data_IF_397613356843
#
_entry.id   IF_397613356843
#
_cell.length_a   1.000
_cell.length_b   1.000
_cell.length_c   1.000
_cell.angle_alpha   90.00
_cell.angle_beta   90.00
_cell.angle_gamma   90.00
#
_symmetry.space_group_name_H-M   'P 1'
#
loop_
_entity.id
_entity.type
_entity.pdbx_description
1 polymer ?
#
# COMPACT_ATOMS: atom_id res chain seq x y z
N UNK A 1 33.62 -2.66 -15.91
CA UNK A 1 32.92 -2.18 -14.63
C UNK A 1 32.00 -0.92 -14.79
N UNK A 2 32.36 -0.34 -15.81
CA UNK A 2 31.71 1.26 -16.43
C UNK A 2 29.93 0.49 -17.28
N UNK A 3 30.37 -0.80 -17.62
CA UNK A 3 28.58 -1.22 -18.17
C UNK A 3 27.83 -1.63 -17.12
N UNK A 4 28.35 -2.38 -16.10
CA UNK A 4 27.74 -2.26 -15.15
C UNK A 4 26.69 -1.94 -13.97
N UNK A 5 27.64 -0.64 -13.87
CA UNK A 5 27.32 0.99 -13.22
C UNK A 5 26.04 1.57 -14.18
N UNK A 6 26.51 1.49 -15.22
CA UNK A 6 25.59 1.95 -15.99
C UNK A 6 23.80 0.90 -15.94
N UNK A 7 23.68 -0.02 -16.10
CA UNK A 7 22.68 -0.96 -16.14
C UNK A 7 22.42 -0.82 -14.51
N UNK A 8 23.10 -0.80 -13.28
CA UNK A 8 22.44 -0.37 -11.83
C UNK A 8 22.19 0.49 -11.85
N UNK A 9 22.37 1.97 -12.54
CA UNK A 9 21.79 3.26 -12.43
C UNK A 9 20.26 3.07 -12.77
N UNK A 10 20.62 2.19 -14.15
CA UNK A 10 19.22 2.41 -15.03
C UNK A 10 18.05 1.70 -14.46
N UNK A 11 18.30 0.66 -13.27
CA UNK A 11 17.53 -0.22 -12.85
C UNK A 11 16.92 0.82 -11.90
N UNK A 12 17.81 1.18 -10.61
CA UNK A 12 17.61 2.13 -9.63
C UNK A 12 16.62 2.94 -10.43
N UNK A 13 16.73 4.10 -11.40
CA UNK A 13 15.86 5.22 -11.79
C UNK A 13 14.48 4.58 -12.12
N UNK A 14 14.71 3.42 -12.21
CA UNK A 14 12.94 2.46 -13.36
C UNK A 14 12.55 2.32 -11.95
N UNK A 15 13.29 1.89 -10.59
CA UNK A 15 12.39 1.27 -9.22
C UNK A 15 11.79 2.75 -8.62
N UNK A 16 12.59 3.73 -8.72
CA UNK A 16 11.92 5.00 -8.51
C UNK A 16 11.11 5.87 -9.05
N UNK A 17 10.99 6.11 -10.58
CA UNK A 17 9.45 6.05 -11.18
C UNK A 17 8.71 4.99 -10.56
N UNK A 18 8.42 3.86 -10.48
CA UNK A 18 7.48 3.22 -9.69
C UNK A 18 7.18 3.11 -8.84
N UNK A 19 8.19 4.09 -7.71
CA UNK A 19 7.75 4.06 -6.53
C UNK A 19 6.88 5.39 -6.18
N UNK A 20 7.33 6.29 -7.56
CA UNK A 20 6.97 7.78 -7.51
C UNK A 20 5.37 7.95 -7.99
N UNK A 21 5.16 6.98 -9.19
CA UNK A 21 4.19 6.64 -9.84
C UNK A 21 2.96 5.89 -8.73
N UNK A 22 3.40 5.29 -7.83
CA UNK A 22 2.63 4.82 -6.64
C UNK A 22 2.37 5.28 -6.07
N UNK A 23 3.13 6.68 -5.22
CA UNK A 23 2.97 7.25 -4.36
C UNK A 23 2.04 8.44 -4.80
N UNK A 24 1.93 9.09 -6.47
CA UNK A 24 1.35 9.89 -6.56
C UNK A 24 -0.09 8.76 -6.89
N UNK A 25 -0.18 7.94 -7.18
CA UNK A 25 -1.75 7.03 -7.25
C UNK A 25 -2.37 7.06 -5.86
N UNK A 26 -1.98 6.83 -4.98
CA UNK A 26 -1.85 7.17 -3.83
C UNK A 26 -2.49 8.15 -3.42
N UNK A 27 -1.86 9.56 -4.01
CA UNK A 27 -2.22 10.75 -3.47
C UNK A 27 -3.78 11.23 -4.67
N UNK A 28 -3.77 10.75 -5.64
CA UNK A 28 -5.15 10.53 -6.43
C UNK A 28 -6.35 10.00 -5.66
N UNK A 29 -6.09 8.95 -5.26
CA UNK A 29 -7.32 8.19 -4.55
C UNK A 29 -7.62 8.80 -3.50
N UNK A 30 -6.52 8.88 -2.27
CA UNK A 30 -7.05 9.95 -0.96
C UNK A 30 -6.90 11.22 -0.26
N UNK A 31 -6.41 11.76 -1.84
CA UNK A 31 -6.34 13.15 -1.67
C UNK A 31 -5.22 13.85 -0.64
N UNK A 32 -6.32 15.15 0.57
CA UNK A 32 -4.90 15.34 1.26
C UNK A 32 -5.29 14.31 2.71
N UNK A 33 -6.21 12.89 2.62
CA UNK A 33 -6.38 12.09 3.56
C UNK A 33 -4.81 10.96 3.01
N UNK A 34 -3.97 11.05 2.06
CA UNK A 34 -3.26 9.85 1.39
C UNK A 34 -2.31 10.01 3.00
N UNK A 35 -1.59 8.30 2.94
CA UNK A 35 -0.95 7.94 3.61
C UNK A 35 -1.37 8.20 5.13
N UNK A 36 -2.59 8.29 5.43
CA UNK A 36 -3.23 8.44 6.99
C UNK A 36 -4.31 7.46 7.50
N UNK A 37 -3.50 6.74 8.46
CA UNK A 37 -4.72 5.62 9.12
C UNK A 37 -6.45 6.32 9.72
N UNK A 38 -7.44 5.72 9.64
CA UNK A 38 -8.57 6.32 9.76
C UNK A 38 -8.94 5.29 11.28
N UNK A 39 -9.48 6.32 12.19
CA UNK A 39 -10.39 5.65 13.28
C UNK A 39 -10.92 6.15 13.81
N UNK A 40 -12.65 5.45 14.18
CA UNK A 40 -13.38 6.13 14.50
C UNK A 40 -14.37 7.37 13.32
N UNK A 41 -14.21 7.12 11.50
CA UNK A 41 -14.68 7.45 10.75
C UNK A 41 -13.83 8.81 10.12
N UNK A 42 -12.58 8.98 11.10
CA UNK A 42 -12.19 10.22 10.90
C UNK A 42 -10.33 9.90 10.53
N UNK A 43 -10.14 10.25 9.43
CA UNK A 43 -8.53 10.25 9.55
C UNK A 43 -7.52 11.28 10.31
N UNK A 44 -6.53 10.29 10.83
CA UNK A 44 -5.58 10.55 11.44
C UNK A 44 -4.87 12.16 10.74
N UNK A 45 -4.43 13.35 11.93
CA UNK A 45 -3.47 14.38 11.30
C UNK A 45 -2.62 14.19 10.90
N UNK A 46 -1.67 12.93 11.55
CA UNK A 46 -0.16 12.61 11.16
C UNK A 46 -0.36 11.32 9.97
N UNK A 47 0.61 11.40 8.91
CA UNK A 47 0.71 10.26 8.13
C UNK A 47 1.15 9.46 8.93
N UNK A 48 0.77 8.14 8.73
CA UNK A 48 1.43 6.89 9.39
C UNK A 48 2.18 6.03 7.81
N UNK A 49 3.19 5.88 9.03
CA UNK A 49 4.26 5.27 8.46
C UNK A 49 3.68 3.69 7.65
N UNK A 50 3.31 3.00 8.43
CA UNK A 50 2.92 1.69 7.87
C UNK A 50 1.82 1.84 6.83
N UNK A 51 1.27 2.83 6.55
CA UNK A 51 0.53 3.11 5.99
C UNK A 51 0.62 3.30 4.53
N UNK A 52 2.37 4.61 4.57
CA UNK A 52 3.05 4.40 3.34
C UNK A 52 3.77 3.28 3.04
N UNK A 53 3.81 2.50 3.63
CA UNK A 53 4.89 1.33 3.72
C UNK A 53 3.72 0.52 2.69
N UNK A 54 2.44 0.29 3.09
CA UNK A 54 1.57 -0.67 2.67
C UNK A 54 1.27 -0.36 0.86
N UNK A 55 1.46 0.88 1.16
CA UNK A 55 0.41 1.73 -0.19
C UNK A 55 1.77 1.99 -1.18
N UNK A 56 2.45 2.15 -0.89
CA UNK A 56 3.91 2.32 -2.07
C UNK A 56 4.85 0.70 -2.07
N UNK A 57 4.18 -0.55 -1.60
CA UNK A 57 4.45 -1.94 -1.99
C UNK A 57 3.75 -2.05 -3.01
N UNK A 58 2.08 -1.72 -2.93
CA UNK A 58 1.41 -2.39 -3.44
C UNK A 58 1.28 -1.73 -4.93
N UNK A 59 1.30 -0.38 -5.20
CA UNK A 59 0.75 0.81 -5.84
C UNK A 59 2.33 1.06 -6.69
N UNK A 60 3.42 0.43 -5.97
CA UNK A 60 5.23 0.40 -6.81
C UNK A 60 4.55 -0.51 -8.07
N UNK A 61 3.81 -1.71 -8.08
CA UNK A 61 3.77 -2.74 -9.12
C UNK A 61 2.77 -1.71 -10.43
N UNK A 62 3.37 -1.55 -11.14
CA UNK A 62 2.64 -1.14 -12.93
C UNK A 62 0.96 -2.20 -12.82
N UNK A 63 2.06 -3.71 -12.76
CA UNK A 63 0.65 -4.57 -13.57
C UNK A 63 -0.79 -3.91 -12.48
N UNK A 64 -0.35 -3.56 -10.92
CA UNK A 64 -1.56 -2.87 -10.16
C UNK A 64 -1.75 -1.58 -10.18
N UNK A 65 -1.05 -1.09 -11.22
CA UNK A 65 -1.60 0.30 -11.44
C UNK A 65 -2.39 0.51 -12.13
N UNK A 66 -2.07 -0.40 -13.27
CA UNK A 66 -2.37 -0.25 -14.85
C UNK A 66 -4.04 -0.94 -14.49
N UNK A 67 -4.22 -1.71 -13.33
CA UNK A 67 -5.82 -2.23 -12.75
C UNK A 67 -6.58 -1.50 -12.37
N UNK A 68 -6.08 0.07 -12.11
CA UNK A 68 -6.73 0.90 -11.11
C UNK A 68 -7.53 2.12 -12.12
N UNK A 69 -8.75 1.84 -12.68
CA UNK A 69 -9.35 2.75 -13.52
C UNK A 69 -9.19 3.99 -12.58
N UNK A 70 -9.78 5.23 -13.02
CA UNK A 70 -10.48 6.50 -12.21
C UNK A 70 -11.99 5.76 -11.22
N UNK A 71 -12.51 5.18 -12.11
CA UNK A 71 -14.11 4.23 -11.78
C UNK A 71 -13.63 3.78 -10.51
N UNK A 72 -12.37 3.09 -10.13
CA UNK A 72 -12.24 1.94 -9.05
C UNK A 72 -11.68 2.98 -7.83
N UNK A 73 -10.89 4.01 -7.96
CA UNK A 73 -10.42 4.81 -6.51
C UNK A 73 -11.20 5.37 -5.64
N UNK A 74 -12.61 5.35 -5.84
CA UNK A 74 -13.83 5.23 -5.27
C UNK A 74 -13.81 3.85 -4.23
N UNK A 75 -13.84 3.03 -4.95
CA UNK A 75 -13.86 1.59 -4.39
C UNK A 75 -13.03 1.39 -3.46
N UNK A 76 -11.28 1.47 -3.36
CA UNK A 76 -10.07 1.05 -3.42
C UNK A 76 -10.42 1.92 -2.04
N UNK A 77 -10.54 3.08 -1.70
CA UNK A 77 -11.07 3.76 -0.71
C UNK A 77 -11.74 3.66 0.31
N UNK A 78 -12.83 3.42 -0.26
CA UNK A 78 -13.93 2.82 0.59
C UNK A 78 -13.43 1.04 1.31
N UNK A 79 -12.43 0.82 0.60
CA UNK A 79 -11.91 -0.68 1.36
C UNK A 79 -11.34 -0.42 2.08
N UNK A 80 -10.45 0.56 1.55
CA UNK A 80 -9.30 1.02 2.91
C UNK A 80 -9.86 1.43 4.10
N UNK A 81 -10.69 2.39 3.92
CA UNK A 81 -11.97 3.26 5.05
C UNK A 81 -12.13 2.01 5.67
N UNK A 82 -13.28 1.14 5.14
CA UNK A 82 -13.61 -0.30 5.63
C UNK A 82 -12.86 -0.89 6.89
N UNK A 83 -11.60 -1.44 6.23
CA UNK A 83 -10.20 -2.25 6.94
C UNK A 83 -10.42 -1.10 8.15
N UNK A 84 -10.04 0.06 8.27
CA UNK A 84 -9.69 0.34 9.25
C UNK A 84 -10.62 0.88 10.20
N UNK A 85 -11.67 0.92 9.86
CA UNK A 85 -12.84 0.97 10.91
C UNK A 85 -13.64 0.08 11.49
N UNK A 86 -13.52 -1.34 10.53
CA UNK A 86 -14.01 -2.51 11.14
C UNK A 86 -13.53 -4.04 10.94
N UNK A 87 -12.06 -3.77 10.88
CA UNK A 87 -10.96 -4.71 11.50
C UNK A 87 -9.72 -3.98 12.40
N UNK A 88 -10.11 -4.63 13.38
CA UNK A 88 -9.42 -4.43 14.79
C UNK A 88 -8.29 -4.43 15.02
N UNK A 89 -7.77 -5.89 14.41
CA UNK A 89 -6.59 -5.93 14.11
C UNK A 89 -5.59 -5.36 13.19
N UNK A 90 -6.31 -5.18 12.17
CA UNK A 90 -5.48 -4.28 10.94
C UNK A 90 -5.18 -2.71 11.45
N UNK A 91 -5.83 -2.02 12.31
CA UNK A 91 -6.04 -0.79 12.76
C UNK A 91 -4.55 -1.03 13.82
N UNK A 92 -4.90 -2.12 14.75
CA UNK A 92 -3.34 -2.32 15.53
C UNK A 92 -2.55 -2.26 15.26
N UNK A 93 -2.22 -3.58 13.79
CA UNK A 93 -1.17 -3.44 13.29
C UNK A 93 -0.73 -2.04 12.09
N UNK A 94 -1.43 -1.22 12.11
CA UNK A 94 -1.15 0.30 11.48
C UNK A 94 -0.53 1.12 12.66
N UNK A 95 -1.10 0.59 14.00
CA UNK A 95 -0.72 1.67 14.73
C UNK A 95 0.72 1.29 15.79
N UNK A 96 0.76 -0.16 15.84
CA UNK A 96 1.61 -0.55 16.63
C UNK A 96 3.56 -0.19 15.85
N UNK A 97 4.51 -0.02 16.28
CA UNK A 97 5.64 -0.63 15.70
C UNK A 97 6.50 -1.44 14.79
N UNK A 98 7.06 -1.40 13.95
CA UNK A 98 7.29 -2.25 12.84
C UNK A 98 8.32 -3.37 13.51
N UNK A 99 8.62 -3.13 15.51
CA UNK A 99 9.40 -4.16 15.42
C UNK A 99 9.10 -5.76 15.36
N UNK A 100 7.62 -6.42 15.09
CA UNK A 100 6.99 -7.84 14.95
C UNK A 100 7.04 -8.07 13.41
N UNK A 101 7.95 -8.95 12.66
CA UNK A 101 7.13 -9.33 11.95
C UNK A 101 5.76 -9.41 12.00
N UNK A 102 5.40 -10.07 12.68
CA UNK A 102 3.62 -10.30 12.75
C UNK A 102 2.61 -9.04 12.27
N UNK A 103 3.09 -7.72 13.08
CA UNK A 103 2.21 -6.82 12.81
C UNK A 103 2.86 -6.18 11.01
N UNK A 104 3.98 -6.37 10.68
CA UNK A 104 3.99 -6.23 9.37
C UNK A 104 3.20 -7.39 8.48
N UNK A 105 3.84 -8.37 8.42
CA UNK A 105 2.89 -9.69 7.59
C UNK A 105 1.29 -8.85 7.53
N UNK A 106 0.40 -8.97 8.50
CA UNK A 106 -0.58 -8.98 8.57
C UNK A 106 -1.02 -7.75 8.02
N UNK A 107 -0.71 -6.27 8.10
CA UNK A 107 -0.98 -5.25 7.18
C UNK A 107 -0.85 -5.53 6.20
N UNK A 108 0.24 -5.92 5.82
CA UNK A 108 0.87 -6.47 4.17
C UNK A 108 -0.60 -7.45 3.47
N UNK A 109 -0.85 -8.42 3.80
CA UNK A 109 -2.11 -9.25 3.73
C UNK A 109 -3.28 -8.77 3.70
N UNK A 110 -3.71 -7.84 4.89
CA UNK A 110 -5.36 -7.57 4.92
C UNK A 110 -5.38 -6.35 4.03
N UNK A 111 -4.50 -5.65 3.93
CA UNK A 111 -4.40 -4.94 2.31
C UNK A 111 -4.61 -5.10 1.36
N UNK A 112 -3.64 -5.83 0.60
CA UNK A 112 -3.55 -6.72 -0.64
C UNK A 112 -4.74 -7.35 -1.19
N UNK A 113 -5.30 -8.28 0.11
CA UNK A 113 -6.64 -8.66 0.16
C UNK A 113 -7.60 -7.91 -0.05
N UNK A 114 -8.05 -7.13 0.48
CA UNK A 114 -8.69 -5.94 0.04
C UNK A 114 -8.49 -5.33 -1.09
N UNK A 115 -7.62 -4.94 -1.43
CA UNK A 115 -7.34 -4.55 -3.13
C UNK A 115 -7.67 -5.53 -3.87
N UNK A 116 -7.40 -7.11 -3.74
CA UNK A 116 -7.51 -8.00 -4.64
C UNK A 116 -8.92 -7.71 -4.95
N UNK A 117 -9.76 -7.95 -3.72
CA UNK A 117 -11.09 -8.10 -3.84
C UNK A 117 -11.54 -7.01 -4.87
N UNK A 118 -10.87 -5.62 -5.08
CA UNK A 118 -11.49 -4.42 -5.97
C UNK A 118 -10.84 -4.92 -7.43
N UNK A 119 -9.53 -5.04 -7.73
CA UNK A 119 -9.32 -4.90 -8.85
C UNK A 119 -8.68 -6.19 -9.47
N UNK A 120 -8.41 -7.74 -8.58
CA UNK A 120 -8.61 -8.58 -8.79
C UNK A 120 -7.31 -9.54 -8.74
N UNK A 121 -6.85 -10.59 -9.21
CA UNK A 121 -5.59 -11.35 -9.26
C UNK A 121 -4.39 -10.64 -9.46
N UNK A 122 -4.45 -9.23 -10.27
CA UNK A 122 -2.87 -8.47 -10.11
C UNK A 122 -2.19 -8.64 -8.87
N UNK A 123 -3.10 -8.56 -8.18
CA UNK A 123 -2.42 -7.47 -6.63
C UNK A 123 -1.10 -9.35 -5.80
N UNK A 124 -0.29 -8.77 -6.23
CA UNK A 124 0.66 -10.40 -5.58
C UNK A 124 0.31 -10.01 -4.24
N UNK A 125 0.96 -11.54 -3.94
CA UNK A 125 0.70 -11.69 -2.25
C UNK A 125 2.17 -11.51 -1.43
N UNK A 126 2.04 -10.97 -0.19
CA UNK A 126 3.22 -10.57 0.37
C UNK A 126 3.35 -11.65 0.65
N UNK A 127 5.53 -11.83 0.73
CA UNK A 127 5.99 -13.04 0.58
C UNK A 127 6.43 -13.64 1.89
N UNK A 128 5.78 -13.27 3.11
CA UNK A 128 6.02 -13.02 4.22
C UNK A 128 4.52 -13.92 4.78
N UNK A 129 5.01 -14.87 5.53
CA UNK A 129 3.74 -15.74 6.38
C UNK A 129 3.08 -15.15 7.03
N UNK A 130 1.46 -15.47 6.47
CA UNK A 130 0.64 -15.34 7.40
C UNK A 130 0.82 -15.42 8.84
N UNK A 131 1.03 -14.99 9.86
CA UNK A 131 1.04 -15.26 11.19
C UNK A 131 -0.49 -15.88 11.88
N UNK A 132 -0.95 -16.99 12.45
CA UNK A 132 -1.77 -17.46 12.81
C UNK A 132 -2.15 -16.92 14.34
#
# INVERSE_FOLDING_TARGET
MSFETDSQLGQLEHDWMQLEDGMSLASTIFGKDAFKSRQDGKYQRSPNRAVIDIMAYYFADPAVRAAIPDDKKPAIRAAFEDLCDNNAKFLQALQTSTKTTKATSQRFHDWGDALRKVIGAVVREFPLARNP
#
